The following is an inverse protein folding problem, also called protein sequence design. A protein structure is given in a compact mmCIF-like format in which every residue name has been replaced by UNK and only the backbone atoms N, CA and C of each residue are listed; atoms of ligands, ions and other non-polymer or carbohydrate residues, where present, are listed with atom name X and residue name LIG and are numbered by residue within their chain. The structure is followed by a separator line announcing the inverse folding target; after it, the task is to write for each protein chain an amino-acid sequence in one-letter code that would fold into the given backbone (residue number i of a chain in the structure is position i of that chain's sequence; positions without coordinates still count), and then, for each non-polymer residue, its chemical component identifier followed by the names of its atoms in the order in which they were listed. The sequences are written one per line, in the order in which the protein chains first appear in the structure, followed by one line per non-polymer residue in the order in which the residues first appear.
data_IF_652122758323
#
_entry.id   IF_652122758323
#
_cell.length_a   1.000
_cell.length_b   1.000
_cell.length_c   1.000
_cell.angle_alpha   90.00
_cell.angle_beta   90.00
_cell.angle_gamma   90.00
#
_symmetry.space_group_name_H-M   'P 1'
#
loop_
_entity.id
_entity.type
_entity.pdbx_description
1 polymer ?
#
# COMPACT_ATOMS: atom_id res chain seq x y z
N UNK A 1 10.69 14.29 -0.76
CA UNK A 1 10.23 13.63 0.77
C UNK A 1 8.59 13.42 1.41
N UNK A 2 8.70 11.91 1.50
CA UNK A 2 7.27 11.58 1.44
C UNK A 2 6.34 12.39 2.93
N UNK A 3 7.08 12.40 3.89
CA UNK A 3 6.61 12.99 4.98
C UNK A 3 6.61 14.43 5.03
N UNK A 4 5.69 15.20 5.07
CA UNK A 4 5.71 16.85 4.88
C UNK A 4 6.79 17.39 5.93
N UNK A 5 7.54 18.40 5.00
CA UNK A 5 8.81 18.84 5.84
C UNK A 5 8.30 19.25 7.70
N UNK A 6 7.44 20.09 7.47
CA UNK A 6 6.78 20.50 8.59
C UNK A 6 6.31 19.46 9.73
N UNK A 7 6.07 18.19 9.00
CA UNK A 7 5.60 17.38 10.27
C UNK A 7 6.90 16.69 10.69
N UNK A 8 8.09 16.51 9.66
CA UNK A 8 9.39 15.69 10.07
C UNK A 8 10.23 16.96 10.82
N UNK A 9 10.06 18.01 10.22
CA UNK A 9 10.73 18.99 11.91
C UNK A 9 9.71 18.93 13.11
N UNK A 10 8.93 18.96 13.25
CA UNK A 10 8.27 18.58 14.14
C UNK A 10 8.50 17.44 14.60
N UNK A 11 8.73 16.08 14.16
CA UNK A 11 8.99 14.79 14.77
C UNK A 11 10.87 14.77 15.21
N UNK A 12 11.48 15.14 14.74
CA UNK A 12 12.81 14.81 14.32
C UNK A 12 13.51 16.50 15.04
N UNK A 13 12.78 17.89 14.48
CA UNK A 13 13.66 18.96 13.98
C UNK A 13 14.01 19.33 12.80
N UNK A 14 15.56 20.09 13.12
CA UNK A 14 15.99 20.62 11.77
C UNK A 14 16.67 19.25 11.00
N UNK A 15 17.50 18.12 11.76
CA UNK A 15 18.33 17.37 11.04
C UNK A 15 17.67 16.19 10.75
N UNK A 16 16.03 16.26 10.72
CA UNK A 16 15.30 15.56 10.39
C UNK A 16 15.53 14.46 8.71
N UNK A 17 16.04 14.99 8.01
CA UNK A 17 17.04 14.24 6.81
C UNK A 17 17.69 13.01 7.24
N UNK A 18 18.80 13.11 8.29
CA UNK A 18 19.37 12.06 8.30
C UNK A 18 19.09 11.05 9.48
N UNK A 19 18.12 11.48 10.31
CA UNK A 19 17.01 10.73 11.37
C UNK A 19 16.40 10.07 10.98
N UNK A 20 15.73 10.44 9.90
CA UNK A 20 14.73 9.57 9.14
C UNK A 20 15.30 8.82 8.62
N UNK A 21 16.66 8.84 7.66
CA UNK A 21 17.58 7.47 7.03
C UNK A 21 18.08 6.85 8.31
N UNK A 22 18.19 7.34 9.01
CA UNK A 22 18.47 6.33 10.16
C UNK A 22 17.18 4.97 10.70
N UNK A 23 16.18 6.35 10.51
CA UNK A 23 14.83 5.33 11.03
C UNK A 23 14.40 4.33 9.95
N UNK A 24 14.82 4.64 8.65
CA UNK A 24 14.61 3.61 7.64
C UNK A 24 15.30 2.35 6.98
N UNK A 25 16.85 3.05 7.99
CA UNK A 25 17.50 1.61 7.83
C UNK A 25 17.34 0.81 9.29
N UNK A 26 16.55 1.14 9.93
CA UNK A 26 16.40 0.41 11.77
C UNK A 26 15.16 -0.13 11.44
N UNK A 27 15.42 -1.68 11.66
CA UNK A 27 14.01 -2.94 12.11
C UNK A 27 12.96 -2.10 12.92
N UNK A 28 11.92 -2.63 13.28
CA UNK A 28 11.26 -1.89 14.34
C UNK A 28 10.84 -0.85 14.23
N UNK A 29 11.12 0.19 13.58
CA UNK A 29 10.32 1.60 12.94
C UNK A 29 9.23 1.82 11.91
N UNK A 30 8.33 2.67 12.14
CA UNK A 30 7.23 3.09 11.07
C UNK A 30 8.06 3.29 9.89
N UNK A 31 9.17 4.06 10.14
CA UNK A 31 9.44 4.47 8.53
C UNK A 31 10.56 3.40 7.73
N UNK A 32 11.07 1.91 8.81
CA UNK A 32 11.48 0.71 8.28
C UNK A 32 11.34 0.36 7.27
N UNK A 33 12.85 -0.12 6.17
CA UNK A 33 12.40 -0.51 5.01
C UNK A 33 11.77 -1.91 4.85
N UNK A 34 11.46 -2.54 5.99
CA UNK A 34 11.03 -3.36 6.03
C UNK A 34 9.11 -3.54 5.72
N UNK A 35 8.78 -2.20 6.05
CA UNK A 35 7.61 -1.85 5.44
C UNK A 35 7.46 -1.13 4.61
N UNK A 36 8.62 -0.53 3.64
CA UNK A 36 8.02 -0.28 2.39
C UNK A 36 7.92 -1.55 1.11
N UNK A 37 7.40 -0.25 0.45
CA UNK A 37 7.56 -1.06 -1.22
C UNK A 37 8.18 -0.03 -2.15
N UNK A 38 8.79 -0.41 -3.02
CA UNK A 38 9.43 0.20 -4.05
C UNK A 38 9.29 0.51 -5.32
N UNK A 39 8.68 1.38 -6.15
CA UNK A 39 8.06 1.93 -7.49
C UNK A 39 9.87 1.49 -8.18
N UNK A 40 10.35 0.85 -9.09
CA UNK A 40 11.13 0.67 -9.98
C UNK A 40 10.94 1.50 -11.56
N UNK A 41 11.45 2.00 -11.93
CA UNK A 41 11.72 2.25 -13.59
C UNK A 41 12.76 2.11 -13.94
N UNK A 42 12.69 1.04 -15.06
CA UNK A 42 14.07 0.78 -16.04
C UNK A 42 15.52 1.16 -15.10
N UNK A 43 14.99 -0.12 -14.03
CA UNK A 43 16.34 0.06 -12.96
C UNK A 43 16.49 1.17 -11.93
N UNK A 44 15.57 2.02 -12.07
CA UNK A 44 15.61 2.99 -11.17
C UNK A 44 14.82 3.65 -10.34
N UNK A 45 15.30 3.45 -8.74
CA UNK A 45 14.05 3.81 -7.77
C UNK A 45 13.34 4.75 -8.15
N UNK A 46 12.22 4.99 -8.62
CA UNK A 46 11.02 6.29 -9.30
C UNK A 46 9.98 6.83 -7.91
N UNK A 47 10.33 5.33 -6.89
CA UNK A 47 9.34 6.08 -5.80
C UNK A 47 8.80 5.43 -4.76
N UNK A 48 8.95 5.15 -3.62
CA UNK A 48 8.49 4.49 -2.22
C UNK A 48 7.07 4.72 -2.11
N UNK A 49 6.46 3.53 -0.92
CA UNK A 49 5.69 3.66 -0.61
C UNK A 49 5.82 3.09 1.03
N UNK A 50 5.16 3.57 2.43
CA UNK A 50 5.67 2.91 3.57
C UNK A 50 4.17 2.30 4.08
N UNK A 51 3.80 1.41 4.66
CA UNK A 51 2.65 0.74 5.06
C UNK A 51 2.85 -0.12 6.25
N UNK A 52 1.82 -0.21 7.15
CA UNK A 52 2.04 -0.97 8.41
C UNK A 52 0.52 -1.59 8.78
N UNK A 53 0.44 -1.97 9.69
CA UNK A 53 -0.38 -3.20 10.46
C UNK A 53 -1.27 -2.27 11.87
N UNK A 54 -1.81 -1.47 11.56
CA UNK A 54 -2.42 -0.67 12.40
C UNK A 54 -2.06 -1.20 13.94
N UNK A 55 -2.45 -2.16 14.28
CA UNK A 55 -2.20 -3.09 15.66
C UNK A 55 -0.82 -2.65 16.14
N UNK A 56 0.25 -2.63 14.78
CA UNK A 56 1.74 -2.58 15.30
C UNK A 56 1.74 -0.89 15.39
N UNK A 57 1.31 0.12 15.08
CA UNK A 57 1.34 1.63 15.57
C UNK A 57 2.61 2.06 16.62
N UNK A 58 1.99 1.57 18.19
CA UNK A 58 2.62 2.21 19.29
C UNK A 58 3.82 1.14 19.45
N UNK A 59 3.90 0.21 18.97
CA UNK A 59 5.56 -0.54 18.94
C UNK A 59 6.65 0.13 18.01
N UNK A 60 5.59 0.54 16.48
CA UNK A 60 6.68 1.02 15.53
C UNK A 60 7.25 2.03 15.56
N UNK A 61 6.42 3.10 16.26
CA UNK A 61 6.38 4.45 17.06
C UNK A 61 7.21 4.23 18.21
N UNK A 62 7.60 3.81 18.97
CA UNK A 62 8.65 3.43 19.96
C UNK A 62 9.90 3.83 19.67
N UNK A 63 9.82 2.22 18.17
CA UNK A 63 11.34 2.13 17.60
C UNK A 63 11.58 3.01 16.53
N UNK A 64 10.99 4.40 16.32
CA UNK A 64 11.11 5.33 15.98
C UNK A 64 11.79 6.61 16.75
N UNK A 65 10.62 6.65 17.85
CA UNK A 65 10.91 7.38 18.94
C UNK A 65 12.28 7.59 19.27
N UNK A 66 13.05 5.71 19.37
CA UNK A 66 13.92 5.83 19.86
C UNK A 66 14.91 5.78 19.24
N UNK A 67 14.92 6.07 17.77
CA UNK A 67 16.51 6.31 16.71
C UNK A 67 16.15 8.19 16.57
N UNK A 68 14.72 8.38 17.03
CA UNK A 68 15.02 10.46 17.52
C UNK A 68 16.10 10.75 18.48
N UNK A 69 15.39 9.89 19.73
CA UNK A 69 15.94 10.28 21.15
C UNK A 69 17.54 10.08 21.11
N UNK A 70 18.46 9.54 20.16
CA UNK A 70 19.63 9.23 19.65
C UNK A 70 20.13 10.31 19.35
N UNK A 71 19.29 11.34 18.71
CA UNK A 71 19.53 12.99 17.58
C UNK A 71 19.26 13.61 18.50
N UNK A 72 18.11 13.74 18.95
CA UNK A 72 17.29 14.55 19.52
C UNK A 72 16.74 14.24 20.72
N UNK A 73 16.71 15.15 22.10
CA UNK A 73 15.93 14.73 23.54
C UNK A 73 14.58 15.11 23.79
N UNK A 74 13.89 15.50 22.55
CA UNK A 74 12.47 15.60 22.76
C UNK A 74 11.98 15.28 21.91
N UNK A 75 11.22 14.65 21.45
CA UNK A 75 10.40 14.43 19.61
C UNK A 75 9.10 14.49 20.60
N UNK A 76 8.22 15.65 19.32
CA UNK A 76 7.60 15.75 19.65
C UNK A 76 6.40 14.34 18.95
N UNK A 77 5.52 13.77 19.89
CA UNK A 77 4.58 12.83 19.82
C UNK A 77 3.18 12.95 18.95
N UNK A 78 3.12 12.54 18.12
CA UNK A 78 1.54 12.65 16.82
C UNK A 78 0.70 11.95 17.69
N UNK A 79 -0.60 12.12 17.49
CA UNK A 79 -2.18 11.96 17.43
C UNK A 79 -1.82 10.41 16.87
N UNK A 80 -2.51 9.23 17.38
CA UNK A 80 -2.71 7.64 16.71
C UNK A 80 -3.24 8.15 14.80
N UNK A 81 -2.42 7.62 14.23
CA UNK A 81 -3.33 8.02 12.40
C UNK A 81 -4.06 6.57 12.13
N UNK A 82 -3.75 5.47 12.86
CA UNK A 82 -4.66 4.02 12.31
C UNK A 82 -4.67 3.74 13.96
N UNK A 83 -5.95 2.36 13.61
CA UNK A 83 -5.85 1.60 14.50
C UNK A 83 -6.01 0.02 14.34
N UNK A 84 -5.81 -0.79 15.17
CA UNK A 84 -6.11 -2.29 14.62
C UNK A 84 -7.22 -2.59 13.77
N UNK A 85 -6.93 -3.50 12.98
CA UNK A 85 -7.90 -4.44 11.62
C UNK A 85 -7.92 -2.96 10.70
N UNK A 86 -6.89 -2.40 10.73
CA UNK A 86 -6.42 -1.32 9.42
C UNK A 86 -5.06 -1.49 9.05
N UNK A 87 -4.86 -2.04 7.83
CA UNK A 87 -3.26 -1.51 7.06
C UNK A 87 -2.86 -0.22 7.21
N UNK A 88 -2.65 0.72 7.35
CA UNK A 88 -2.24 1.77 7.21
C UNK A 88 -1.21 2.33 6.01
N UNK A 89 -1.47 2.93 5.26
CA UNK A 89 -0.10 3.22 4.31
C UNK A 89 -0.02 4.93 4.83
N UNK A 90 1.35 4.87 5.39
CA UNK A 90 1.92 6.07 6.28
C UNK A 90 2.32 7.35 5.03
N UNK A 91 2.55 6.48 4.28
CA UNK A 91 3.69 7.23 3.03
C UNK A 91 3.36 7.21 1.82
N UNK A 92 3.71 7.63 0.80
CA UNK A 92 3.84 7.27 -0.62
C UNK A 92 4.17 8.37 -1.59
N UNK A 93 5.24 8.06 -2.27
CA UNK A 93 5.42 9.37 -3.02
C UNK A 93 6.57 9.12 -4.28
N UNK A 94 6.41 9.62 -5.48
CA UNK A 94 6.99 9.44 -6.96
C UNK A 94 7.75 10.64 -6.69
N UNK A 95 8.96 9.91 -7.29
CA UNK A 95 9.87 11.38 -8.03
C UNK A 95 9.52 12.34 -9.11
N UNK A 96 9.42 13.43 -8.84
CA UNK A 96 8.84 14.50 -9.83
C UNK A 96 8.73 14.03 -11.28
N UNK A 97 10.64 13.56 -11.91
CA UNK A 97 10.69 12.84 -13.23
C UNK A 97 9.62 11.72 -13.81
N UNK A 98 8.83 10.96 -12.76
CA UNK A 98 8.56 9.68 -13.11
C UNK A 98 7.10 9.95 -12.46
N UNK A 99 6.33 11.21 -12.14
CA UNK A 99 4.95 11.17 -12.04
C UNK A 99 4.33 10.95 -13.27
N UNK A 100 2.73 11.34 -13.39
CA UNK A 100 1.76 11.54 -14.10
C UNK A 100 1.95 9.82 -15.44
N UNK A 101 3.04 9.15 -15.23
CA UNK A 101 3.30 7.89 -15.98
C UNK A 101 2.19 6.54 -15.17
N UNK A 102 1.00 6.87 -14.06
CA UNK A 102 1.20 5.40 -13.61
C UNK A 102 1.76 4.84 -12.52
N UNK A 103 2.75 5.20 -12.24
CA UNK A 103 3.57 5.03 -10.71
C UNK A 103 2.78 4.79 -9.39
N UNK A 104 2.38 5.97 -9.23
CA UNK A 104 1.84 6.26 -7.74
C UNK A 104 0.45 5.58 -8.20
N UNK A 105 -0.11 5.27 -8.77
CA UNK A 105 -1.73 4.59 -8.95
C UNK A 105 -1.15 3.13 -8.72
N UNK A 106 -0.11 2.36 -9.41
CA UNK A 106 0.95 1.09 -8.90
C UNK A 106 1.02 0.61 -8.39
N UNK A 107 1.55 1.74 -7.25
CA UNK A 107 2.73 1.14 -5.90
C UNK A 107 1.56 1.58 -5.03
N UNK A 108 0.49 2.27 -4.92
CA UNK A 108 -0.89 2.79 -3.98
C UNK A 108 -1.74 1.03 -4.32
N UNK A 109 -2.17 0.36 -5.55
CA UNK A 109 -2.42 -0.80 -5.25
C UNK A 109 -1.88 -2.15 -5.05
N UNK A 110 -0.22 -1.75 -4.75
CA UNK A 110 0.84 -2.72 -4.26
C UNK A 110 0.27 -2.83 -2.57
N UNK A 111 0.38 -1.52 -2.63
CA UNK A 111 0.14 -1.61 -0.88
C UNK A 111 -1.18 -2.01 -0.43
N UNK A 112 -2.40 -1.66 -1.41
CA UNK A 112 -3.72 -1.92 -0.99
C UNK A 112 -3.60 -3.86 -0.98
N UNK A 113 -2.88 -4.64 -1.80
CA UNK A 113 -2.78 -6.03 -1.64
C UNK A 113 -2.02 -6.21 -0.82
N UNK A 114 -1.10 -5.46 -0.37
CA UNK A 114 0.00 -6.14 0.88
C UNK A 114 -1.10 -5.94 1.70
N UNK A 115 -1.77 -4.99 2.32
CA UNK A 115 -2.34 -4.78 3.32
C UNK A 115 -3.65 -6.31 3.43
N UNK A 116 -4.22 -5.97 2.09
CA UNK A 116 -5.42 -7.41 2.27
C UNK A 116 -4.88 -8.56 2.34
N UNK A 117 -3.91 -8.79 1.77
CA UNK A 117 -2.69 -10.22 1.62
C UNK A 117 -2.52 -11.03 3.51
N UNK A 118 -2.11 -9.46 3.92
CA UNK A 118 -2.14 -9.84 5.47
C UNK A 118 -3.23 -9.95 6.21
N UNK A 119 -4.79 -10.07 5.58
CA UNK A 119 -5.43 -10.45 6.68
C UNK A 119 -6.45 -9.09 7.54
N UNK A 120 -5.83 -7.83 7.03
CA UNK A 120 -7.04 -6.61 7.07
C UNK A 120 -8.08 -6.45 6.50
N UNK A 121 -8.92 -6.28 7.05
CA UNK A 121 -10.60 -5.67 6.57
C UNK A 121 -10.37 -4.75 5.75
N UNK A 122 -9.58 -3.59 6.14
CA UNK A 122 -9.47 -2.51 5.43
C UNK A 122 -7.89 -1.65 5.21
N UNK A 123 -7.91 -0.85 4.38
CA UNK A 123 -6.04 -0.22 4.35
C UNK A 123 -6.81 1.21 4.50
N UNK A 124 -6.30 1.50 5.18
CA UNK A 124 -6.16 3.47 5.55
C UNK A 124 -5.02 4.29 5.17
N UNK A 125 -5.56 5.51 4.97
CA UNK A 125 -4.63 6.50 4.73
C UNK A 125 -5.00 7.58 5.35
N UNK A 126 -4.09 8.81 5.60
CA UNK A 126 -4.36 9.72 5.92
C UNK A 126 -3.91 11.21 4.58
N UNK A 127 -5.05 12.36 4.39
CA UNK A 127 -4.32 13.18 3.00
C UNK A 127 -4.67 14.45 4.20
N UNK A 128 -4.03 15.69 3.34
CA UNK A 128 -4.03 16.89 4.00
C UNK A 128 -5.61 17.46 2.87
N UNK A 129 -6.75 18.33 3.88
CA UNK A 129 -7.52 19.03 3.08
C UNK A 129 -7.00 19.50 1.68
N UNK A 130 -6.19 20.52 2.02
CA UNK A 130 -5.32 20.98 0.48
C UNK A 130 -4.94 20.28 -0.09
N UNK A 131 -4.50 18.88 -0.07
CA UNK A 131 -3.85 18.48 -1.24
C UNK A 131 -4.82 17.41 -1.99
N UNK A 132 -5.45 18.02 -2.82
CA UNK A 132 -6.90 17.69 -3.77
C UNK A 132 -6.26 16.98 -5.18
N UNK A 133 -5.07 16.54 -5.56
CA UNK A 133 -4.17 16.19 -5.99
C UNK A 133 -4.03 14.87 -5.70
N UNK A 134 -3.34 14.22 -4.70
CA UNK A 134 -3.81 13.13 -3.59
C UNK A 134 -5.06 12.50 -3.47
N UNK A 135 -5.78 13.71 -2.74
CA UNK A 135 -7.35 12.98 -2.87
C UNK A 135 -8.06 12.62 -4.10
N UNK A 136 -7.81 12.97 -5.13
CA UNK A 136 -8.35 12.52 -6.70
C UNK A 136 -7.68 11.21 -7.21
N UNK A 137 -6.38 11.34 -6.74
CA UNK A 137 -5.59 9.95 -6.68
C UNK A 137 -6.41 8.67 -6.02
N UNK A 138 -6.23 8.82 -4.77
CA UNK A 138 -6.92 8.17 -3.68
C UNK A 138 -8.51 7.77 -4.10
N UNK A 139 -9.81 8.52 -4.32
CA UNK A 139 -10.61 8.58 -4.73
C UNK A 139 -10.71 7.81 -5.95
N UNK A 140 -10.00 8.17 -7.21
CA UNK A 140 -9.54 6.99 -8.45
C UNK A 140 -9.34 5.21 -7.66
N UNK A 141 -8.82 5.25 -7.05
CA UNK A 141 -7.91 4.00 -6.55
C UNK A 141 -8.87 2.94 -5.60
N UNK A 142 -9.90 3.91 -5.11
CA UNK A 142 -11.71 3.46 -4.58
C UNK A 142 -11.31 3.79 -3.01
N UNK A 143 -10.71 4.48 -2.43
CA UNK A 143 -10.68 5.16 -0.98
C UNK A 143 -11.74 6.03 -1.02
N UNK A 144 -12.45 5.64 0.26
CA UNK A 144 -13.84 6.64 -0.05
C UNK A 144 -13.40 7.26 2.19
N UNK A 145 -13.92 8.83 2.02
CA UNK A 145 -13.77 9.38 3.28
C UNK A 145 -14.79 8.41 4.56
N UNK A 146 -13.93 8.28 5.25
CA UNK A 146 -14.44 7.91 6.42
C UNK A 146 -14.34 8.39 8.15
N UNK A 147 -13.95 9.49 7.76
CA UNK A 147 -13.67 10.73 9.09
C UNK A 147 -12.64 11.86 9.03
N UNK A 148 -12.00 12.39 10.08
CA UNK A 148 -11.35 13.15 9.96
C UNK A 148 -10.44 12.92 11.19
N UNK A 149 -9.49 12.95 11.42
CA UNK A 149 -7.93 12.61 12.44
C UNK A 149 -7.39 13.75 12.87
N UNK A 150 -6.47 13.89 13.51
CA UNK A 150 -5.41 15.14 14.03
C UNK A 150 -4.06 14.60 13.73
N UNK A 151 -3.35 14.84 13.23
CA UNK A 151 -1.55 14.67 13.11
C UNK A 151 -1.39 16.25 13.50
N UNK A 152 -0.59 16.12 14.60
CA UNK A 152 0.24 17.37 15.42
C UNK A 152 -1.16 18.59 15.77
N UNK A 153 -1.75 18.07 15.54
CA UNK A 153 -2.79 19.24 15.49
C UNK A 153 -3.69 19.75 14.45
N UNK A 154 -3.41 18.82 13.44
CA UNK A 154 -3.46 19.61 11.96
C UNK A 154 -4.59 18.74 11.67
N UNK A 155 -6.12 18.85 11.08
CA UNK A 155 -7.11 17.89 10.59
C UNK A 155 -6.28 17.72 9.37
N UNK A 156 -6.71 16.08 9.06
CA UNK A 156 -6.66 15.70 7.66
C UNK A 156 -7.85 14.60 7.45
N UNK A 157 -8.05 14.33 6.26
CA UNK A 157 -9.17 12.93 5.90
C UNK A 157 -8.67 11.91 6.08
N UNK A 158 -9.57 11.11 7.01
CA UNK A 158 -8.79 9.53 6.69
C UNK A 158 -9.96 9.35 5.73
N UNK A 159 -8.85 8.36 4.71
CA UNK A 159 -9.84 7.38 3.97
C UNK A 159 -9.19 6.21 3.85
N UNK A 160 -10.41 5.35 3.44
CA UNK A 160 -10.09 4.03 3.83
C UNK A 160 -10.29 3.52 2.40
N UNK A 161 -9.82 2.34 1.88
CA UNK A 161 -10.74 1.32 1.06
C UNK A 161 -11.00 0.34 1.57
N UNK A 162 -12.27 -0.22 1.74
CA UNK A 162 -12.59 -1.57 2.46
C UNK A 162 -13.16 -2.22 1.34
N UNK A 163 -12.11 -3.55 1.15
CA UNK A 163 -12.15 -4.49 0.25
C UNK A 163 -12.11 -3.80 -1.20
N UNK A 164 -11.49 -4.57 -2.33
CA UNK A 164 -11.75 -4.82 -3.24
C UNK A 164 -13.04 -5.61 -3.39
N UNK A 165 -13.95 -4.79 -3.48
CA UNK A 165 -15.22 -5.75 -3.61
C UNK A 165 -14.97 -6.33 -5.18
N UNK A 166 -15.03 -7.50 -5.22
CA UNK A 166 -14.80 -8.33 -6.16
C UNK A 166 -16.21 -7.67 -6.97
N UNK A 167 -15.96 -6.96 -7.19
CA UNK A 167 -17.43 -7.14 -8.20
C UNK A 167 -17.72 -8.12 -9.48
N UNK A 168 -16.89 -8.75 -9.79
CA UNK A 168 -16.82 -9.83 -10.26
C UNK A 168 -16.10 -10.78 -10.23
N UNK A 169 -17.19 -12.13 -10.23
CA UNK A 169 -15.76 -13.25 -9.83
C UNK A 169 -16.11 -14.70 -11.20
N UNK A 170 -14.90 -15.23 -11.17
CA UNK A 170 -15.55 -16.62 -12.07
C UNK A 170 -14.54 -17.32 -11.67
N UNK A 171 -15.44 -18.98 -11.36
CA UNK A 171 -14.64 -20.36 -10.76
C UNK A 171 -13.91 -20.60 -12.10
N UNK A 172 -12.39 -21.45 -12.16
CA UNK A 172 -11.45 -21.83 -12.67
C UNK A 172 -12.55 -23.67 -11.86
N UNK A 173 -12.61 -24.18 -12.87
CA UNK A 173 -13.07 -25.24 -13.23
C UNK A 173 -11.86 -26.58 -14.00
N UNK A 174 -10.81 -25.83 -14.05
CA UNK A 174 -9.66 -26.69 -15.00
C UNK A 174 -10.43 -27.22 -16.46
N UNK A 175 -11.44 -26.78 -17.03
CA UNK A 175 -12.28 -26.81 -18.07
C UNK A 175 -12.62 -25.50 -19.00
N UNK A 176 -13.05 -24.45 -18.02
CA UNK A 176 -13.17 -23.46 -18.51
C UNK A 176 -12.49 -22.12 -19.03
N UNK A 177 -11.01 -22.74 -19.34
CA UNK A 177 -10.40 -21.41 -19.46
C UNK A 177 -10.84 -20.34 -20.63
N UNK A 178 -11.71 -20.83 -21.69
CA UNK A 178 -12.27 -20.13 -22.81
C UNK A 178 -12.75 -18.39 -21.87
N UNK A 179 -13.68 -19.00 -21.02
CA UNK A 179 -14.20 -17.99 -20.13
C UNK A 179 -13.25 -17.47 -19.26
N UNK A 180 -12.67 -18.06 -18.77
CA UNK A 180 -11.64 -17.49 -17.52
C UNK A 180 -10.39 -16.23 -18.30
N UNK A 181 -10.49 -16.36 -19.48
CA UNK A 181 -9.53 -15.69 -20.65
C UNK A 181 -10.15 -14.68 -21.31
N UNK A 182 -11.78 -14.43 -21.18
CA UNK A 182 -12.50 -13.86 -21.59
C UNK A 182 -12.82 -12.83 -20.41
N UNK A 183 -12.48 -13.25 -18.90
CA UNK A 183 -12.82 -12.22 -18.00
C UNK A 183 -11.20 -11.45 -17.37
N UNK A 184 -10.50 -12.54 -17.49
CA UNK A 184 -9.14 -11.84 -16.98
C UNK A 184 -8.20 -11.39 -18.55
N UNK A 185 -9.10 -11.40 -19.77
CA UNK A 185 -7.99 -10.69 -20.49
C UNK A 185 -6.52 -11.18 -20.79
N UNK A 186 -5.48 -10.52 -21.06
CA UNK A 186 -4.33 -10.68 -21.14
C UNK A 186 -3.50 -10.87 -20.11
N UNK A 187 -4.24 -10.51 -19.18
CA UNK A 187 -3.32 -10.92 -18.01
C UNK A 187 -3.51 -12.49 -17.27
N UNK A 188 -4.54 -13.43 -18.17
CA UNK A 188 -3.80 -14.68 -17.87
C UNK A 188 -2.79 -15.45 -18.86
N UNK A 189 -2.16 -16.44 -18.36
CA UNK A 189 -1.29 -17.21 -19.61
C UNK A 189 -2.07 -18.18 -20.03
N UNK A 190 -1.94 -18.97 -21.05
CA UNK A 190 -2.02 -20.47 -21.71
C UNK A 190 -2.28 -21.54 -20.15
N UNK A 191 -3.28 -22.54 -20.33
CA UNK A 191 -2.82 -23.64 -19.01
C UNK A 191 -2.11 -24.88 -19.29
N UNK A 192 -1.36 -24.71 -18.20
CA UNK A 192 -0.12 -26.08 -18.30
C UNK A 192 -0.52 -26.92 -17.62
N UNK A 193 -0.07 -28.33 -17.66
CA UNK A 193 -0.54 -29.12 -16.54
C UNK A 193 0.88 -29.68 -15.66
N UNK A 194 0.24 -29.55 -14.30
CA UNK A 194 1.38 -29.79 -13.60
C UNK A 194 1.19 -31.43 -12.32
N UNK A 195 1.28 -32.31 -12.17
CA UNK A 195 0.96 -33.06 -11.58
C UNK A 195 -0.12 -33.77 -12.14
N UNK A 196 -0.60 -33.76 -13.12
CA UNK A 196 -2.28 -34.40 -13.72
C UNK A 196 -3.20 -33.21 -12.97
N UNK A 197 -2.76 -31.91 -12.86
CA UNK A 197 -3.79 -31.02 -12.37
C UNK A 197 -3.20 -29.83 -13.60
N UNK A 198 -4.72 -29.16 -14.03
CA UNK A 198 -4.88 -27.98 -14.80
C UNK A 198 -4.71 -27.05 -13.92
N UNK A 199 -3.43 -26.03 -14.13
CA UNK A 199 -3.54 -24.89 -13.60
C UNK A 199 -2.87 -23.42 -14.79
N UNK A 200 -3.38 -22.50 -14.09
CA UNK A 200 -3.38 -21.20 -14.76
C UNK A 200 -2.26 -19.97 -14.12
N UNK A 201 -1.27 -19.67 -15.38
CA UNK A 201 -0.64 -17.82 -14.16
C UNK A 201 -1.58 -17.19 -14.73
N UNK A 202 -1.95 -16.35 -13.71
CA UNK A 202 -2.43 -15.07 -13.54
C UNK A 202 -1.64 -13.91 -13.18
N UNK A 203 -1.27 -13.18 -14.32
CA UNK A 203 -0.10 -12.15 -14.35
C UNK A 203 -1.09 -10.93 -13.08
N UNK A 204 -0.46 -10.42 -11.85
CA UNK A 204 -1.09 -9.67 -10.72
C UNK A 204 0.21 -8.28 -10.35
N UNK A 205 -0.30 -7.80 -9.88
CA UNK A 205 1.24 -6.74 -9.70
C UNK A 205 2.15 -6.83 -8.86
N UNK A 206 2.28 -8.22 -8.50
CA UNK A 206 3.23 -8.44 -7.66
C UNK A 206 4.26 -9.66 -8.70
N UNK A 207 3.66 -10.08 -9.68
CA UNK A 207 4.44 -11.11 -10.79
C UNK A 207 3.70 -11.95 -11.07
N UNK A 208 3.73 -13.27 -10.80
CA UNK A 208 2.18 -14.07 -10.85
C UNK A 208 1.60 -15.16 -9.14
N UNK A 209 0.32 -15.06 -9.95
CA UNK A 209 -0.23 -15.61 -8.95
C UNK A 209 -0.62 -17.54 -9.99
N UNK A 210 -0.77 -18.34 -9.24
CA UNK A 210 -1.19 -19.78 -9.48
C UNK A 210 -2.40 -19.82 -9.35
N UNK A 211 -3.15 -20.12 -10.33
CA UNK A 211 -4.65 -20.41 -10.27
C UNK A 211 -4.98 -22.14 -10.15
N UNK A 212 -5.05 -22.52 -9.34
CA UNK A 212 -5.90 -23.98 -9.51
C UNK A 212 -7.28 -24.09 -9.56
N UNK A 213 -7.53 -25.34 -10.20
CA UNK A 213 -8.86 -25.80 -10.50
C UNK A 213 -9.68 -25.98 -9.18
N UNK A 214 -10.63 -24.69 -8.99
CA UNK A 214 -11.62 -24.78 -7.46
C UNK A 214 -11.08 -23.08 -7.15
N UNK A 215 -9.87 -22.59 -7.76
CA UNK A 215 -9.62 -21.19 -7.06
C UNK A 215 -11.04 -20.28 -7.85
N UNK A 216 -11.31 -19.40 -7.05
CA UNK A 216 -12.16 -18.08 -7.78
C UNK A 216 -10.83 -16.87 -8.24
N UNK A 217 -11.13 -16.72 -9.11
CA UNK A 217 -10.35 -15.10 -9.98
C UNK A 217 -11.48 -14.11 -9.56
N UNK A 218 -10.92 -13.36 -8.72
CA UNK A 218 -11.96 -11.94 -8.67
C UNK A 218 -11.49 -10.73 -9.71
N UNK A 219 -12.39 -9.71 -9.96
CA UNK A 219 -11.61 -8.54 -10.31
C UNK A 219 -12.78 -7.32 -9.83
N UNK A 220 -12.00 -6.37 -9.30
CA UNK A 220 -12.72 -5.40 -9.27
C UNK A 220 -13.29 -4.05 -10.01
N UNK A 221 -13.98 -3.04 -10.07
CA UNK A 221 -14.28 -1.78 -10.38
C UNK A 221 -12.83 -1.54 -11.32
N UNK A 222 -11.82 -1.50 -10.72
CA UNK A 222 -10.87 -0.96 -11.21
C UNK A 222 -10.13 -2.18 -12.41
N UNK A 223 -9.79 -3.24 -12.51
CA UNK A 223 -9.95 -4.13 -13.63
C UNK A 223 -8.69 -5.09 -12.99
N UNK A 224 -8.15 -4.37 -11.50
CA UNK A 224 -7.50 -5.36 -10.71
C UNK A 224 -7.91 -7.15 -10.42
N UNK A 225 -7.11 -8.19 -10.45
CA UNK A 225 -7.88 -9.44 -10.75
C UNK A 225 -6.57 -9.85 -9.33
N UNK A 226 -7.36 -11.06 -8.69
CA UNK A 226 -6.73 -11.52 -7.46
C UNK A 226 -7.38 -12.81 -7.50
N UNK A 227 -6.72 -14.23 -7.05
CA UNK A 227 -7.32 -15.23 -6.58
C UNK A 227 -7.35 -15.60 -5.05
N UNK A 228 -8.71 -16.31 -4.68
CA UNK A 228 -9.16 -16.80 -3.76
C UNK A 228 -9.54 -18.14 -3.46
#
# INVERSE_FOLDING_TARGET
MVIGEDSATKLCGTGYPGVLEEAAAAEGTQYSYLNALVAEVDGVAAGAALGYEGANLHQLREGTLAVIRNSYSTPSIPDDETAPGEFYIDSIGILPQYRNHGAGKKLLMAMVGKGLALGNDRVGLMVDFGNSGAAALYERCGFKPVGEKLFYSHKMHHLQCTHLQAEEKILYTGLNYPQVKEFCGDKILAPYICMGFSMLSLIVPDGFATVNEGDTICRDGLGNLWVV
#
